data_IF_764150161670
#
_entry.id   IF_764150161670
#
_cell.length_a   1.000
_cell.length_b   1.000
_cell.length_c   1.000
_cell.angle_alpha   90.00
_cell.angle_beta   90.00
_cell.angle_gamma   90.00
#
_symmetry.space_group_name_H-M   'P 1'
#
loop_
_entity.id
_entity.type
_entity.pdbx_description
1 polymer ?
#
# COMPACT_ATOMS: atom_id res chain seq x y z
N UNK A 1 13.14 12.60 8.65
CA UNK A 1 13.92 11.44 8.55
C UNK A 1 14.23 12.29 6.88
N UNK A 2 15.70 10.50 7.06
CA UNK A 2 16.91 10.89 6.10
C UNK A 2 16.11 9.44 5.58
N UNK A 3 16.25 9.70 3.89
CA UNK A 3 16.01 7.88 3.14
C UNK A 3 17.05 7.62 2.91
N UNK A 4 17.62 6.08 3.07
CA UNK A 4 18.31 5.36 2.25
C UNK A 4 17.78 4.39 2.10
N UNK A 5 18.72 4.32 1.00
CA UNK A 5 17.89 3.51 -0.41
C UNK A 5 18.65 2.27 0.05
N UNK A 6 17.77 1.41 -0.13
CA UNK A 6 18.17 -0.21 -0.50
C UNK A 6 17.52 -1.02 -2.04
N UNK A 7 18.75 -1.28 -2.75
CA UNK A 7 18.14 -1.66 -4.07
C UNK A 7 17.36 -3.08 -3.65
N UNK A 8 16.61 -2.61 -5.23
CA UNK A 8 15.66 -3.68 -5.74
C UNK A 8 16.55 -5.50 -6.05
N UNK A 9 15.69 -6.04 -6.34
CA UNK A 9 15.77 -7.72 -6.93
C UNK A 9 15.17 -7.32 -8.54
N UNK A 10 15.91 -7.90 -9.09
CA UNK A 10 15.95 -7.78 -10.40
C UNK A 10 14.75 -8.44 -11.28
N UNK A 11 14.42 -9.75 -10.60
CA UNK A 11 13.47 -10.59 -10.86
C UNK A 11 11.89 -9.93 -10.37
N UNK A 12 11.77 -9.44 -9.39
CA UNK A 12 10.78 -8.89 -8.85
C UNK A 12 10.31 -7.55 -8.73
N UNK A 13 11.56 -6.81 -8.76
CA UNK A 13 11.49 -5.14 -8.83
C UNK A 13 11.30 -4.48 -7.54
N UNK A 14 10.72 -5.66 -6.37
CA UNK A 14 10.43 -5.33 -5.30
C UNK A 14 11.72 -5.09 -4.93
N UNK A 15 11.82 -4.49 -3.25
CA UNK A 15 12.56 -4.16 -2.79
C UNK A 15 13.19 -5.87 -2.20
N UNK A 16 14.97 -5.82 -1.98
CA UNK A 16 15.50 -7.24 -2.21
C UNK A 16 15.58 -6.88 -0.09
N UNK A 17 15.37 -7.87 0.25
CA UNK A 17 15.27 -8.06 1.64
C UNK A 17 16.77 -8.70 2.34
N UNK A 18 17.77 -8.86 1.41
CA UNK A 18 19.37 -8.92 1.48
C UNK A 18 19.85 -7.47 1.84
N UNK A 19 19.11 -6.60 0.67
CA UNK A 19 19.94 -5.06 0.39
C UNK A 19 18.73 -4.32 1.71
N UNK A 20 17.68 -4.76 2.21
CA UNK A 20 17.56 -4.07 3.58
C UNK A 20 18.49 -4.14 4.86
N UNK A 21 18.70 -6.18 5.03
CA UNK A 21 19.85 -6.28 6.00
C UNK A 21 20.73 -5.43 5.65
N UNK A 22 21.50 -5.45 4.78
CA UNK A 22 22.61 -4.48 4.42
C UNK A 22 23.14 -2.84 5.25
N UNK A 23 21.23 -2.84 4.99
CA UNK A 23 21.42 -1.16 4.90
C UNK A 23 20.97 -0.27 6.18
N UNK A 24 20.57 -1.68 6.87
CA UNK A 24 20.19 -1.33 8.29
C UNK A 24 21.03 -0.35 9.10
N UNK A 25 21.00 0.92 9.56
CA UNK A 25 21.93 1.55 10.70
C UNK A 25 21.11 1.64 11.88
N UNK A 26 21.98 2.12 12.68
CA UNK A 26 21.77 2.48 14.28
C UNK A 26 20.80 3.38 15.13
N UNK A 27 20.32 4.32 14.03
CA UNK A 27 19.17 5.17 13.51
C UNK A 27 18.29 4.62 13.07
N UNK A 28 17.92 3.94 12.34
CA UNK A 28 16.78 3.20 11.22
C UNK A 28 15.94 2.85 11.88
N UNK A 29 14.72 3.70 11.78
CA UNK A 29 13.31 3.18 12.46
C UNK A 29 12.37 2.52 11.84
N UNK A 30 12.02 2.56 10.10
CA UNK A 30 11.05 1.97 9.26
C UNK A 30 11.68 1.23 8.36
N UNK A 31 11.53 0.52 7.55
CA UNK A 31 10.93 0.06 6.00
C UNK A 31 10.54 0.55 5.44
N UNK A 32 10.36 1.11 4.15
CA UNK A 32 9.39 1.63 3.51
C UNK A 32 9.40 0.61 2.55
N UNK A 33 8.33 -0.52 1.75
CA UNK A 33 8.34 -1.21 0.75
C UNK A 33 7.50 -1.00 0.04
N UNK A 34 7.57 -0.87 -1.36
CA UNK A 34 6.19 -0.92 -2.51
C UNK A 34 6.20 -2.18 -3.51
N UNK A 35 4.50 -2.90 -2.99
CA UNK A 35 4.22 -4.10 -3.89
C UNK A 35 4.80 -3.40 -5.43
N UNK A 36 5.62 -3.40 -6.36
CA UNK A 36 5.97 -3.07 -8.02
C UNK A 36 4.92 -3.51 -8.28
N UNK A 37 3.83 -2.82 -9.16
CA UNK A 37 2.50 -3.62 -10.10
C UNK A 37 1.86 -4.22 -9.90
N UNK A 38 1.68 -4.13 -7.92
CA UNK A 38 1.17 -5.09 -7.62
C UNK A 38 1.60 -6.58 -7.10
N UNK A 39 2.66 -6.21 -7.54
CA UNK A 39 3.60 -8.10 -7.11
C UNK A 39 4.06 -7.73 -5.90
N UNK A 40 3.39 -8.83 -4.76
CA UNK A 40 3.89 -8.72 -3.17
C UNK A 40 5.61 -8.85 -3.15
N UNK A 41 5.50 -7.95 -2.34
CA UNK A 41 7.12 -7.68 -1.54
C UNK A 41 7.57 -9.50 -0.78
N UNK A 42 8.29 -9.61 -0.80
CA UNK A 42 8.46 -10.33 0.49
C UNK A 42 8.29 -10.29 1.90
N UNK A 43 7.06 -10.40 1.91
CA UNK A 43 6.17 -9.85 3.44
C UNK A 43 6.96 -10.09 4.32
N UNK A 44 6.80 -11.74 4.42
CA UNK A 44 7.77 -12.65 5.54
C UNK A 44 9.00 -12.28 5.82
N UNK A 45 9.58 -12.37 4.99
CA UNK A 45 11.39 -12.07 5.06
C UNK A 45 11.85 -10.43 5.68
N UNK A 46 10.66 -9.60 5.19
CA UNK A 46 10.78 -8.07 5.22
C UNK A 46 10.24 -7.84 6.82
N UNK A 47 9.05 -8.66 7.21
CA UNK A 47 8.18 -8.80 8.52
C UNK A 47 9.64 -9.18 9.53
N UNK A 48 10.52 -10.60 9.42
CA UNK A 48 11.37 -10.91 10.45
C UNK A 48 12.31 -9.96 10.38
N UNK A 49 12.58 -9.12 9.12
CA UNK A 49 14.04 -8.11 9.37
C UNK A 49 13.47 -7.16 10.13
N UNK A 50 12.69 -6.65 10.23
CA UNK A 50 11.97 -5.50 10.79
C UNK A 50 11.80 -5.98 12.33
N UNK A 51 11.39 -7.11 12.62
CA UNK A 51 10.87 -7.97 14.17
C UNK A 51 12.20 -7.94 14.69
N UNK A 52 13.29 -8.66 13.88
CA UNK A 52 14.83 -8.60 14.74
C UNK A 52 15.49 -7.30 15.01
N UNK A 53 15.14 -6.58 14.09
CA UNK A 53 15.66 -5.11 13.98
C UNK A 53 14.91 -3.74 15.06
N UNK A 54 13.90 -4.15 15.62
CA UNK A 54 12.15 -3.64 15.89
C UNK A 54 12.19 -1.96 15.36
N UNK A 55 11.89 -2.11 13.83
CA UNK A 55 11.90 -1.17 12.89
C UNK A 55 10.01 -1.47 12.52
N UNK A 56 9.60 -0.45 12.51
CA UNK A 56 8.09 -0.08 11.44
C UNK A 56 8.26 -0.47 10.25
N UNK A 57 7.23 -0.91 9.57
CA UNK A 57 7.16 -1.50 8.43
C UNK A 57 5.32 -0.63 7.70
N UNK A 58 6.15 -0.42 6.65
CA UNK A 58 4.95 0.39 5.95
C UNK A 58 5.09 -0.02 4.36
N UNK A 59 4.32 0.00 3.62
CA UNK A 59 3.90 -0.84 2.15
C UNK A 59 3.50 0.25 1.74
N UNK A 60 3.73 0.78 0.65
CA UNK A 60 3.23 1.58 -0.17
C UNK A 60 2.20 0.39 -1.08
N UNK A 61 0.71 0.32 -1.52
CA UNK A 61 0.47 -0.98 -2.02
C UNK A 61 -0.26 0.23 -3.06
N UNK A 62 -0.33 1.22 -3.33
CA UNK A 62 -0.69 1.75 -4.34
C UNK A 62 -1.23 1.08 -5.95
N UNK A 63 -0.58 -0.05 -6.40
CA UNK A 63 -0.73 -0.70 -7.21
C UNK A 63 -1.30 -2.21 -7.23
N UNK A 64 -2.01 -2.44 -5.61
CA UNK A 64 -2.38 -3.67 -5.27
C UNK A 64 -3.18 -4.14 -4.81
N UNK A 65 -4.36 -3.31 -5.15
CA UNK A 65 -5.94 -3.47 -4.90
C UNK A 65 -6.35 -5.11 -5.17
N UNK A 66 -6.47 -5.57 -4.10
CA UNK A 66 -7.26 -7.17 -4.16
C UNK A 66 -6.08 -7.80 -4.01
N UNK A 67 -5.04 -7.78 -4.06
CA UNK A 67 -3.90 -8.23 -4.41
C UNK A 67 -3.63 -9.08 -3.33
N UNK A 68 -3.80 -10.95 -2.73
CA UNK A 68 -3.54 -11.73 -1.67
C UNK A 68 -2.13 -12.32 -1.94
N UNK A 69 -1.39 -12.42 -0.93
CA UNK A 69 -0.21 -13.11 -0.60
C UNK A 69 -0.72 -14.56 0.51
N UNK A 70 -0.85 -16.07 -0.13
CA UNK A 70 -1.16 -16.89 0.41
C UNK A 70 -2.30 -17.01 1.02
N UNK A 71 -3.15 -16.09 0.46
CA UNK A 71 -5.07 -16.17 0.60
C UNK A 71 -4.88 -15.09 2.13
N UNK A 72 -3.70 -14.28 2.19
CA UNK A 72 -4.10 -13.36 3.20
C UNK A 72 -4.22 -11.90 2.27
N UNK A 73 -4.85 -10.75 2.54
CA UNK A 73 -4.79 -9.44 1.95
C UNK A 73 -3.03 -9.25 1.76
N UNK A 74 -2.52 -8.43 0.76
CA UNK A 74 -1.01 -7.81 1.37
C UNK A 74 -1.56 -6.33 2.07
N UNK A 75 -2.26 -5.75 2.39
CA UNK A 75 -2.61 -4.69 2.99
C UNK A 75 -2.90 -5.43 4.49
N UNK A 76 -2.84 -6.54 5.15
CA UNK A 76 -2.75 -6.68 6.60
C UNK A 76 -1.25 -7.51 6.84
N UNK A 77 -0.21 -7.08 5.87
CA UNK A 77 1.12 -6.92 6.59
C UNK A 77 1.46 -5.75 7.18
N UNK A 78 2.49 -5.46 7.81
CA UNK A 78 3.47 -4.37 8.23
C UNK A 78 2.79 -3.67 9.34
N UNK A 79 3.01 -2.69 9.18
CA UNK A 79 2.75 -1.65 10.26
C UNK A 79 1.45 -0.77 9.68
N UNK A 80 1.42 -0.31 8.42
CA UNK A 80 1.13 0.34 7.61
C UNK A 80 0.67 -0.14 6.03
N UNK A 81 -0.69 0.26 5.54
CA UNK A 81 -0.09 0.14 3.93
C UNK A 81 -0.82 1.20 3.48
N UNK A 82 -0.90 1.96 2.65
CA UNK A 82 -1.02 2.92 1.64
C UNK A 82 -1.90 2.18 0.34
N UNK A 83 -3.26 3.09 -0.01
CA UNK A 83 -3.79 2.27 -1.37
C UNK A 83 -4.07 3.64 -1.89
N UNK A 84 -3.76 4.02 -3.37
CA UNK A 84 -4.20 4.88 -4.07
C UNK A 84 -5.54 4.66 -4.81
N UNK A 85 -6.47 5.49 -4.90
CA UNK A 85 -7.93 5.50 -6.06
C UNK A 85 -7.87 6.18 -6.64
N UNK A 86 -6.33 7.04 -7.03
CA UNK A 86 -6.64 7.86 -8.81
C UNK A 86 -7.05 7.30 -9.65
N UNK A 87 -7.52 7.34 -10.47
CA UNK A 87 -8.58 7.18 -11.83
C UNK A 87 -7.58 6.42 -12.40
N UNK A 88 -6.48 6.22 -12.73
CA UNK A 88 -5.69 5.03 -13.66
C UNK A 88 -5.58 3.51 -12.75
N UNK A 89 -6.00 3.33 -11.07
CA UNK A 89 -5.72 2.59 -10.67
C UNK A 89 -7.03 1.52 -10.73
N UNK A 90 -6.52 -0.15 -10.72
CA UNK A 90 -8.08 -0.93 -10.94
C UNK A 90 -8.98 -0.38 -10.00
N UNK A 91 -9.05 0.06 -9.07
CA UNK A 91 -10.64 0.72 -8.13
C UNK A 91 -9.75 1.95 -7.75
N UNK A 92 -10.71 2.63 -8.24
CA UNK A 92 -10.57 3.73 -8.07
C UNK A 92 -12.19 5.04 -7.84
N UNK A 93 -11.61 6.00 -7.34
CA UNK A 93 -12.84 7.25 -6.68
C UNK A 93 -12.32 8.32 -7.57
N UNK A 94 -12.18 8.16 -8.53
CA UNK A 94 -10.88 9.19 -9.81
C UNK A 94 -10.06 9.96 -8.99
N UNK A 95 -10.37 10.64 -7.77
CA UNK A 95 -9.56 10.68 -6.60
C UNK A 95 -9.33 10.48 -5.30
N UNK A 96 -8.38 10.00 -4.38
CA UNK A 96 -8.46 9.53 -3.60
C UNK A 96 -7.48 8.38 -2.89
N UNK A 97 -7.55 7.74 -2.07
CA UNK A 97 -6.95 6.88 -1.41
C UNK A 97 -7.34 6.35 -0.14
N UNK A 98 -6.76 5.18 0.21
CA UNK A 98 -6.81 5.23 1.81
C UNK A 98 -5.42 4.48 2.69
N UNK A 99 -5.06 4.47 4.02
CA UNK A 99 -4.53 4.36 4.81
C UNK A 99 -5.16 2.90 5.60
N UNK A 100 -4.18 1.63 5.55
CA UNK A 100 -4.78 0.35 6.24
C UNK A 100 -3.91 0.02 7.59
N UNK A 101 -4.10 -0.36 8.75
CA UNK A 101 -3.76 -0.46 9.69
C UNK A 101 -4.41 -1.38 10.79
N UNK A 102 -3.23 -2.18 11.29
CA UNK A 102 -4.50 -3.46 12.53
C UNK A 102 -4.26 -2.22 13.80
N UNK A 103 -3.15 -1.39 13.76
CA UNK A 103 -3.39 -0.31 15.37
C UNK A 103 -4.40 0.65 15.71
N UNK A 104 -5.23 -0.21 16.63
CA UNK A 104 -6.65 1.05 16.53
C UNK A 104 -5.86 2.76 17.02
N UNK A 105 -4.91 2.43 17.96
CA UNK A 105 -4.72 4.06 18.18
C UNK A 105 -3.76 4.72 17.36
N UNK A 106 -3.04 4.22 16.03
CA UNK A 106 -2.55 4.95 15.05
C UNK A 106 -3.67 5.11 14.24
N UNK A 107 -4.76 4.20 14.05
CA UNK A 107 -5.73 4.81 13.04
C UNK A 107 -6.59 5.56 13.28
N UNK A 108 -7.07 5.82 15.05
CA UNK A 108 -7.49 7.09 15.50
C UNK A 108 -6.27 8.51 15.19
N UNK A 109 -4.90 8.06 15.50
CA UNK A 109 -4.58 9.32 14.64
C UNK A 109 -3.95 9.53 13.93
N UNK A 110 -4.06 8.70 12.83
CA UNK A 110 -4.21 9.06 11.27
C UNK A 110 -5.64 10.05 11.31
N UNK A 111 -6.14 9.49 11.63
CA UNK A 111 -8.24 9.99 11.14
C UNK A 111 -8.25 11.27 11.75
N UNK A 112 -7.67 11.57 13.18
CA UNK A 112 -7.37 12.70 13.42
C UNK A 112 -6.56 14.30 12.34
N UNK A 113 -5.61 13.55 12.00
CA UNK A 113 -4.24 14.03 10.91
C UNK A 113 -5.02 14.45 9.87
N UNK A 114 -5.99 13.43 8.98
CA UNK A 114 -6.74 13.76 8.40
C UNK A 114 -7.79 14.68 7.68
N UNK A 115 -7.97 14.96 9.11
CA UNK A 115 -9.25 16.40 9.50
C UNK A 115 -8.39 17.08 10.41
N UNK A 116 -7.28 17.94 9.64
CA UNK A 116 -6.59 19.44 10.00
C UNK A 116 -5.76 19.24 11.50
N UNK A 117 -6.23 17.61 12.50
CA UNK A 117 -5.82 17.83 13.46
C UNK A 117 -6.45 18.37 14.44
N UNK A 118 -8.22 17.84 14.45
CA UNK A 118 -8.89 19.15 14.78
C UNK A 118 -9.85 18.14 15.68
N UNK A 119 -9.66 18.25 16.92
CA UNK A 119 -11.26 16.90 17.49
C UNK A 119 -12.30 18.04 17.90
N UNK A 120 -11.91 19.27 17.57
CA UNK A 120 -13.54 19.62 18.68
C UNK A 120 -13.61 21.49 18.40
N UNK A 121 -14.62 21.88 18.25
CA UNK A 121 -14.50 23.32 17.26
C UNK A 121 -13.53 24.09 17.86
N UNK A 122 -12.63 24.11 19.05
CA UNK A 122 -11.65 24.79 19.77
C UNK A 122 -10.34 24.07 20.11
N UNK A 123 -10.46 22.85 19.81
CA UNK A 123 -9.03 22.06 19.90
C UNK A 123 -8.39 21.51 18.85
N UNK A 124 -7.00 21.56 18.96
CA UNK A 124 -6.44 20.88 17.85
C UNK A 124 -5.38 20.55 18.70
N UNK A 125 -4.83 18.95 18.23
CA UNK A 125 -3.94 18.11 19.02
C UNK A 125 -2.55 17.89 17.75
N UNK A 126 -2.92 18.11 17.07
CA UNK A 126 -1.94 18.09 15.80
C UNK A 126 -2.01 18.79 14.45
N UNK A 127 -0.53 18.84 13.96
CA UNK A 127 -0.43 19.62 12.56
C UNK A 127 -1.16 17.96 11.67
N UNK A 128 -2.26 18.48 11.06
CA UNK A 128 -2.95 18.08 10.37
C UNK A 128 -3.07 18.35 8.76
N UNK A 129 -3.76 17.49 8.03
CA UNK A 129 -4.24 18.43 6.37
C UNK A 129 -5.63 18.04 6.17
N UNK A 130 -6.02 18.09 5.24
CA UNK A 130 -7.78 17.80 4.82
C UNK A 130 -7.07 16.70 3.72
N UNK A 131 -7.33 15.44 3.98
CA UNK A 131 -7.36 14.53 3.41
C UNK A 131 -8.50 13.74 3.81
N UNK A 132 -9.86 14.15 3.81
CA UNK A 132 -10.81 13.70 3.74
C UNK A 132 -11.23 13.55 1.98
N UNK A 133 -11.83 11.95 2.39
CA UNK A 133 -12.70 11.73 0.88
C UNK A 133 -13.71 12.43 0.56
N UNK A 134 -14.33 13.52 -0.19
CA UNK A 134 -15.63 13.47 -0.56
C UNK A 134 -16.46 12.74 -1.15
N UNK A 135 -17.78 13.08 -1.06
CA UNK A 135 -19.13 12.47 -1.26
C UNK A 135 -19.04 11.60 -2.75
N UNK A 136 -18.55 12.86 -3.60
CA UNK A 136 -18.66 12.29 -5.25
C UNK A 136 -18.08 11.09 -5.46
N UNK A 137 -16.27 11.65 -5.14
CA UNK A 137 -15.57 10.49 -5.13
C UNK A 137 -15.96 9.34 -4.06
N UNK A 138 -16.54 9.22 -3.08
CA UNK A 138 -17.23 7.91 -2.68
C UNK A 138 -18.14 7.32 -3.62
N UNK A 139 -18.83 8.14 -4.06
CA UNK A 139 -20.14 7.49 -4.66
C UNK A 139 -19.56 7.04 -6.10
N UNK A 140 -18.37 7.64 -6.33
CA UNK A 140 -17.97 6.73 -7.62
C UNK A 140 -16.93 5.48 -7.78
N UNK A 141 -16.42 5.45 -5.93
CA UNK A 141 -16.12 3.93 -5.57
C UNK A 141 -16.98 3.26 -5.19
N UNK A 142 -18.22 3.53 -5.13
CA UNK A 142 -19.06 2.64 -4.69
C UNK A 142 -19.77 2.26 -6.11
N UNK A 143 -20.10 2.92 -7.08
CA UNK A 143 -20.50 2.55 -8.63
C UNK A 143 -19.28 0.90 -8.92
N UNK A 144 -17.54 1.61 -8.89
CA UNK A 144 -17.00 0.46 -9.62
C UNK A 144 -16.51 -0.79 -8.32
N UNK A 145 -16.94 -0.60 -7.28
CA UNK A 145 -17.07 -1.45 -6.20
C UNK A 145 -17.81 -2.96 -6.37
N UNK A 146 -19.12 -2.23 -7.78
CA UNK A 146 -20.53 -3.14 -8.22
C UNK A 146 -20.07 -3.64 -9.03
N UNK A 147 -18.78 -3.17 -9.38
CA UNK A 147 -18.45 -3.74 -10.99
C UNK A 147 -16.96 -4.07 -10.78
N UNK A 148 -16.92 -4.74 -10.13
CA UNK A 148 -14.95 -4.96 -9.24
C UNK A 148 -14.94 -6.33 -9.71
N UNK A 149 -15.49 -7.19 -9.65
CA UNK A 149 -15.48 -9.13 -10.03
C UNK A 149 -15.58 -8.96 -11.55
N UNK A 150 -16.46 -8.16 -12.12
CA UNK A 150 -16.14 -8.46 -13.79
C UNK A 150 -14.89 -7.19 -14.08
N UNK A 151 -14.45 -6.65 -13.60
CA UNK A 151 -13.04 -5.71 -13.82
C UNK A 151 -12.00 -6.52 -13.51
N UNK A 152 -11.96 -7.68 -12.52
CA UNK A 152 -10.77 -8.35 -12.23
C UNK A 152 -10.97 -9.73 -13.26
N UNK A 153 -12.18 -10.20 -13.56
CA UNK A 153 -11.85 -11.26 -14.68
C UNK A 153 -12.03 -10.73 -16.30
N UNK A 154 -12.27 -9.40 -16.16
CA UNK A 154 -11.52 -8.74 -17.71
C UNK A 154 -9.94 -8.64 -17.47
N UNK A 155 -9.43 -8.20 -16.34
CA UNK A 155 -8.21 -7.55 -16.73
C UNK A 155 -7.02 -9.73 -16.85
N UNK A 156 -7.94 -10.44 -16.29
CA UNK A 156 -7.19 -11.74 -15.83
C UNK A 156 -7.20 -12.24 -17.29
N UNK A 157 -8.39 -12.35 -18.42
CA UNK A 157 -8.51 -12.47 -19.74
C UNK A 157 -7.47 -11.98 -20.71
N UNK A 158 -7.07 -10.50 -19.75
CA UNK A 158 -6.57 -9.68 -20.82
C UNK A 158 -4.99 -10.50 -20.56
N UNK A 159 -4.48 -10.31 -19.25
CA UNK A 159 -3.05 -11.19 -18.90
C UNK A 159 -2.75 -12.33 -19.58
N UNK A 160 -3.55 -13.30 -19.66
CA UNK A 160 -3.80 -14.60 -20.11
C UNK A 160 -3.33 -14.61 -21.63
N UNK A 161 -4.04 -13.65 -22.49
CA UNK A 161 -4.14 -13.32 -24.01
C UNK A 161 -2.33 -12.75 -24.18
N UNK A 162 -1.72 -12.16 -23.12
CA UNK A 162 -0.36 -11.24 -23.43
C UNK A 162 0.24 -13.00 -22.75
N UNK A 163 0.51 -13.63 -21.92
CA UNK A 163 1.30 -14.47 -21.79
C UNK A 163 0.83 -15.96 -23.06
N UNK A 164 -0.05 -16.08 -23.71
CA UNK A 164 -0.20 -17.30 -24.85
C UNK A 164 0.34 -16.66 -25.67
N UNK A 165 0.33 -15.03 -25.97
CA UNK A 165 0.94 -14.53 -27.22
C UNK A 165 2.70 -14.33 -26.83
N UNK A 166 3.07 -13.90 -26.08
CA UNK A 166 4.40 -13.62 -25.61
C UNK A 166 5.42 -14.45 -24.82
N UNK A 167 4.17 -15.48 -24.45
CA UNK A 167 5.24 -16.11 -23.07
C UNK A 167 6.29 -16.84 -23.22
N UNK A 168 6.12 -17.26 -25.04
CA UNK A 168 7.63 -18.07 -26.02
C UNK A 168 8.33 -17.02 -25.86
N UNK A 169 8.34 -15.93 -25.63
CA UNK A 169 9.69 -14.76 -26.27
C UNK A 169 9.91 -14.42 -24.65
N UNK A 170 9.69 -14.37 -24.16
CA UNK A 170 10.26 -14.01 -22.49
C UNK A 170 10.15 -15.12 -21.28
#
# INVERSE_FOLDING_TARGET
FLPHFADIDPATWNLDPEQIERNIQPNTSAIVATHVFGNPCDVERIEQIARKNNLRVVYDGAHAFGVRHKGRSVYDWGDISTLSFHATKLFHTIEGGAIVTNDDALADRIRLLCNFGIVDTDQIEGIGINAKLNEFSAAMGMCVLDDIELIFECRAEIGHRYERRLGEHF
#
